data_IF_427578866959
#
_entry.id   IF_427578866959
#
_cell.length_a   1.000
_cell.length_b   1.000
_cell.length_c   1.000
_cell.angle_alpha   90.00
_cell.angle_beta   90.00
_cell.angle_gamma   90.00
#
_symmetry.space_group_name_H-M   'P 1'
#
loop_
_entity.id
_entity.type
_entity.pdbx_description
1 polymer ?
#
# COMPACT_ATOMS: atom_id res chain seq x y z
N UNK A 1 10.83 -4.29 -1.51
CA UNK A 1 9.94 -3.28 -0.36
C UNK A 1 10.71 -2.38 -0.40
N UNK A 2 9.61 -1.24 0.00
CA UNK A 2 9.89 0.19 -0.74
C UNK A 2 9.31 0.69 0.15
N UNK A 3 9.51 1.96 0.81
CA UNK A 3 9.17 3.31 1.73
C UNK A 3 8.73 4.46 0.46
N UNK A 4 7.58 4.80 0.84
CA UNK A 4 6.87 5.63 0.22
C UNK A 4 7.23 7.02 0.83
N UNK A 5 7.19 8.00 0.67
CA UNK A 5 8.03 9.26 1.23
C UNK A 5 7.09 10.53 0.73
N UNK A 6 6.54 10.53 -0.28
CA UNK A 6 5.62 11.31 -1.45
C UNK A 6 5.32 10.91 -2.14
N UNK A 7 3.83 11.65 -2.47
CA UNK A 7 3.13 11.28 -3.46
C UNK A 7 2.99 12.48 -4.49
N UNK A 8 3.02 11.93 -5.69
CA UNK A 8 2.82 12.76 -7.20
C UNK A 8 1.47 12.26 -7.52
N UNK A 9 0.21 13.03 -7.67
CA UNK A 9 -1.13 12.63 -8.30
C UNK A 9 -1.22 13.11 -9.16
N UNK A 10 -2.03 12.07 -10.05
CA UNK A 10 -2.17 11.48 -11.30
C UNK A 10 -3.77 11.25 -11.90
N UNK A 11 -4.33 11.68 -12.57
CA UNK A 11 -5.79 10.96 -13.36
C UNK A 11 -6.02 11.10 -13.96
N UNK A 12 -5.48 9.50 -14.49
CA UNK A 12 -5.42 8.86 -15.91
C UNK A 12 -7.14 8.89 -16.24
N UNK A 13 -7.09 9.15 -17.91
CA UNK A 13 -7.84 9.22 -18.68
C UNK A 13 -8.99 7.59 -18.62
N UNK A 14 -8.12 6.45 -18.01
CA UNK A 14 -8.63 5.00 -18.43
C UNK A 14 -8.26 4.07 -17.63
N UNK A 15 -9.31 3.21 -16.57
CA UNK A 15 -8.50 2.77 -15.68
C UNK A 15 -8.92 1.65 -15.69
N UNK A 16 -8.32 0.42 -15.17
CA UNK A 16 -8.34 -1.27 -15.63
C UNK A 16 -8.62 -1.40 -14.16
N UNK A 17 -9.67 -2.27 -13.89
CA UNK A 17 -10.09 -3.20 -12.76
C UNK A 17 -8.71 -4.13 -12.51
N UNK A 18 -8.25 -4.20 -11.34
CA UNK A 18 -7.16 -5.11 -10.55
C UNK A 18 -7.75 -5.84 -9.69
N UNK A 19 -7.48 -7.18 -10.14
CA UNK A 19 -8.02 -8.38 -8.86
C UNK A 19 -7.93 -8.05 -7.79
N UNK A 20 -8.79 -8.69 -7.05
CA UNK A 20 -8.56 -8.40 -5.50
C UNK A 20 -7.42 -9.49 -4.96
N UNK A 21 -6.69 -9.01 -3.52
CA UNK A 21 -5.79 -9.78 -3.02
C UNK A 21 -6.57 -10.77 -1.79
N UNK A 22 -5.78 -11.65 -1.68
CA UNK A 22 -6.24 -12.84 -0.70
C UNK A 22 -6.51 -12.02 0.49
N UNK A 23 -5.31 -11.69 1.10
CA UNK A 23 -5.55 -10.26 2.55
C UNK A 23 -4.01 -10.03 2.26
N UNK A 24 -4.69 -8.69 3.14
CA UNK A 24 -3.41 -7.77 3.01
C UNK A 24 -3.68 -7.88 4.78
N UNK A 25 -2.06 -7.53 4.93
CA UNK A 25 -1.95 -7.12 6.24
C UNK A 25 -1.18 -5.94 6.81
N UNK A 26 -1.32 -4.97 7.47
CA UNK A 26 -1.42 -3.88 8.20
C UNK A 26 -0.38 -4.14 9.60
N UNK A 27 1.08 -3.87 9.57
CA UNK A 27 1.49 -3.76 10.60
C UNK A 27 2.10 -2.36 10.73
N UNK A 28 2.05 -2.04 12.15
CA UNK A 28 3.05 -0.60 12.56
C UNK A 28 4.67 -0.98 12.84
N UNK A 29 4.85 -0.41 12.39
CA UNK A 29 6.55 -0.71 12.56
C UNK A 29 7.26 0.63 13.42
N UNK A 30 8.29 0.30 14.02
CA UNK A 30 9.01 0.85 14.65
C UNK A 30 10.39 0.86 14.70
N UNK A 31 10.86 1.55 14.04
CA UNK A 31 12.62 1.53 13.75
C UNK A 31 13.17 2.52 14.53
N UNK A 32 12.95 3.35 15.80
CA UNK A 32 13.32 3.95 16.99
C UNK A 32 13.34 5.28 16.88
N UNK A 33 13.89 6.00 15.63
CA UNK A 33 13.56 6.99 15.20
C UNK A 33 12.75 7.92 13.98
N UNK A 34 12.53 6.72 13.75
CA UNK A 34 11.06 6.62 12.15
C UNK A 34 10.37 5.41 12.83
N UNK A 35 8.65 6.03 12.27
CA UNK A 35 7.61 5.12 12.21
C UNK A 35 6.91 5.10 11.10
N UNK A 36 6.03 3.16 10.70
CA UNK A 36 5.94 3.51 9.17
C UNK A 36 4.56 2.48 9.19
N UNK A 37 4.06 2.81 8.58
CA UNK A 37 2.51 2.13 8.36
C UNK A 37 2.90 0.90 7.19
N UNK A 38 3.04 -0.11 7.55
CA UNK A 38 3.24 -1.23 6.88
C UNK A 38 2.32 -1.59 5.92
N UNK A 39 2.08 -2.15 4.54
CA UNK A 39 0.55 -3.35 4.07
C UNK A 39 1.87 -3.89 3.31
N UNK A 40 1.45 -4.97 3.35
CA UNK A 40 1.75 -6.62 2.78
C UNK A 40 0.96 -7.10 2.64
N UNK A 41 0.56 -7.57 0.99
CA UNK A 41 -0.75 -7.81 0.16
C UNK A 41 -0.11 -9.63 0.01
N UNK A 42 -1.17 -10.49 0.03
CA UNK A 42 -0.54 -11.90 0.28
C UNK A 42 -1.82 -11.99 -1.46
N UNK A 43 -1.40 -12.47 -2.83
CA UNK A 43 -1.61 -12.69 -3.98
C UNK A 43 -2.78 -13.97 -3.45
N UNK A 44 -3.61 -13.60 -4.84
CA UNK A 44 -5.51 -14.77 -5.00
C UNK A 44 -4.30 -16.16 -4.55
N UNK A 45 -5.28 -17.10 -3.76
CA UNK A 45 -5.10 -18.31 -3.72
C UNK A 45 -5.24 -19.29 -5.28
N UNK A 46 -5.30 -18.53 -6.39
CA UNK A 46 -5.59 -19.12 -7.55
C UNK A 46 -3.92 -18.98 -8.43
N UNK A 47 -2.82 -18.13 -8.11
CA UNK A 47 -1.27 -18.26 -8.30
C UNK A 47 -0.48 -19.55 -8.45
N UNK A 48 0.12 -19.50 -9.28
CA UNK A 48 1.19 -20.38 -9.12
C UNK A 48 1.53 -21.18 -8.07
N UNK A 49 2.13 -19.51 -7.16
CA UNK A 49 2.49 -19.46 -5.63
C UNK A 49 1.78 -19.11 -4.67
N UNK A 50 0.35 -20.15 -4.09
CA UNK A 50 -0.56 -19.77 -3.35
C UNK A 50 0.08 -18.94 -1.99
N UNK A 51 -0.40 -18.09 -1.66
CA UNK A 51 0.02 -17.51 -0.06
C UNK A 51 1.72 -16.58 -0.26
N UNK A 52 1.57 -16.40 -1.19
CA UNK A 52 3.11 -15.90 -1.15
C UNK A 52 2.96 -14.29 -1.24
N UNK A 53 3.67 -13.53 -0.73
CA UNK A 53 3.83 -12.23 -0.22
C UNK A 53 4.04 -11.30 -2.01
N UNK A 54 3.16 -10.85 -2.10
CA UNK A 54 2.80 -10.21 -3.47
C UNK A 54 3.47 -8.54 -3.69
N UNK A 55 3.20 -7.98 -2.69
CA UNK A 55 4.01 -6.08 -2.00
C UNK A 55 4.22 -6.18 -0.95
N UNK A 56 4.95 -5.14 -1.18
CA UNK A 56 5.29 -4.77 0.86
C UNK A 56 5.65 -2.99 0.27
N UNK A 57 4.59 -2.77 1.03
CA UNK A 57 5.02 -1.16 0.88
C UNK A 57 4.83 -0.48 1.93
N UNK A 58 5.89 0.57 2.91
CA UNK A 58 5.66 1.29 3.82
C UNK A 58 5.40 2.64 3.61
N UNK A 59 4.81 3.21 4.46
CA UNK A 59 4.56 5.19 4.46
C UNK A 59 4.81 5.60 5.97
N UNK A 60 5.51 6.35 5.22
CA UNK A 60 6.39 7.38 6.43
C UNK A 60 5.19 8.55 7.31
N UNK A 61 5.09 9.26 8.15
CA UNK A 61 4.08 10.11 8.66
C UNK A 61 3.75 10.81 7.48
N UNK A 62 4.55 11.41 6.80
CA UNK A 62 4.36 12.50 6.08
C UNK A 62 3.13 11.71 4.83
N UNK A 63 3.93 10.53 4.16
CA UNK A 63 3.24 10.16 2.95
C UNK A 63 1.91 9.75 3.89
N UNK A 64 1.84 8.92 4.61
CA UNK A 64 0.37 8.95 5.21
C UNK A 64 -0.39 9.55 5.52
N UNK A 65 -0.37 10.87 5.99
CA UNK A 65 -1.14 12.08 6.29
C UNK A 65 -1.31 12.56 5.10
N UNK A 66 -0.89 12.29 3.74
CA UNK A 66 -0.90 12.96 2.36
C UNK A 66 -2.25 11.81 1.69
N UNK A 67 -1.86 10.79 1.97
CA UNK A 67 -2.42 9.68 1.67
C UNK A 67 -4.23 9.60 1.95
N UNK A 68 -4.03 10.41 3.48
CA UNK A 68 -5.40 10.23 4.04
C UNK A 68 -5.94 11.47 3.72
N UNK A 69 -5.55 12.49 3.47
CA UNK A 69 -5.80 13.98 2.53
C UNK A 69 -6.29 13.45 1.27
N UNK A 70 -6.05 12.47 0.61
CA UNK A 70 -5.83 12.62 -0.59
C UNK A 70 -7.19 11.56 -0.47
N UNK A 71 -7.19 10.69 0.07
CA UNK A 71 -8.43 9.46 -0.33
C UNK A 71 -10.09 10.03 -0.02
N UNK A 72 -9.87 11.32 1.47
CA UNK A 72 -10.94 11.80 1.62
C UNK A 72 -11.14 13.02 0.78
N UNK A 73 -10.79 13.34 -0.60
CA UNK A 73 -11.00 14.19 -1.52
C UNK A 73 -11.81 13.78 -2.64
N UNK A 74 -11.09 12.21 -2.84
CA UNK A 74 -11.68 11.11 -3.94
C UNK A 74 -12.72 10.33 -3.79
N UNK A 75 -12.92 10.26 -2.47
CA UNK A 75 -14.56 9.23 -1.96
C UNK A 75 -15.43 10.36 -1.45
#
# INVERSE_FOLDING_TARGET
MATVRKFDVEHPDKATPHDEVESAIVRLIDCGLEKFIQIDTYGRSSREKPGKLSQTIRLDKAAFEKFVELGRKHF
#
